data_IF_450244603767
#
_entry.id   IF_450244603767
#
_cell.length_a   1.000
_cell.length_b   1.000
_cell.length_c   1.000
_cell.angle_alpha   90.00
_cell.angle_beta   90.00
_cell.angle_gamma   90.00
#
_symmetry.space_group_name_H-M   'P 1'
#
loop_
_entity.id
_entity.type
_entity.pdbx_description
1 polymer ?
#
# COMPACT_ATOMS: atom_id res chain seq x y z
N UNK A 1 -15.13 3.51 -17.39
CA UNK A 1 -16.20 3.83 -16.64
C UNK A 1 -15.65 4.10 -15.38
N UNK A 2 -16.33 5.98 -15.00
CA UNK A 2 -15.61 6.59 -14.21
C UNK A 2 -15.37 6.32 -12.72
N UNK A 3 -14.14 6.01 -12.05
CA UNK A 3 -14.11 5.34 -10.58
C UNK A 3 -14.75 6.54 -9.63
N UNK A 4 -15.84 5.98 -9.28
CA UNK A 4 -16.15 6.58 -7.47
C UNK A 4 -15.59 6.34 -6.21
N UNK A 5 -14.72 7.59 -6.02
CA UNK A 5 -13.99 7.57 -4.75
C UNK A 5 -14.83 7.22 -3.59
N UNK A 6 -15.74 7.38 -3.50
CA UNK A 6 -16.85 7.36 -1.76
C UNK A 6 -17.33 5.73 -1.97
N UNK A 7 -17.63 5.24 -3.60
CA UNK A 7 -17.78 3.41 -3.33
C UNK A 7 -16.62 2.53 -2.62
N UNK A 8 -15.82 3.07 -3.43
CA UNK A 8 -14.30 2.35 -2.97
C UNK A 8 -14.17 2.25 -1.76
N UNK A 9 -14.46 3.51 -0.81
CA UNK A 9 -14.00 3.70 0.16
C UNK A 9 -15.04 3.11 1.23
N UNK A 10 -16.83 2.80 0.91
CA UNK A 10 -17.84 2.22 1.12
C UNK A 10 -17.53 0.41 1.12
N UNK A 11 -16.66 0.12 0.37
CA UNK A 11 -16.09 -0.93 0.14
C UNK A 11 -14.96 -1.50 1.37
N UNK A 12 -14.09 -0.08 1.15
CA UNK A 12 -13.47 -0.65 2.40
C UNK A 12 -13.81 -1.49 3.63
N UNK A 13 -15.00 -0.54 4.07
CA UNK A 13 -15.56 -0.86 5.06
C UNK A 13 -16.57 -2.32 5.55
N UNK A 14 -16.60 -2.63 3.91
CA UNK A 14 -17.72 -4.11 3.88
C UNK A 14 -16.98 -5.36 4.50
N UNK A 15 -17.24 -6.17 5.55
CA UNK A 15 -16.45 -7.01 6.15
C UNK A 15 -15.67 -8.02 5.45
N UNK A 16 -14.46 -8.43 5.81
CA UNK A 16 -14.07 -9.48 5.40
C UNK A 16 -13.99 -10.48 6.24
N UNK A 17 -13.90 -12.16 5.85
CA UNK A 17 -13.49 -12.90 6.28
C UNK A 17 -11.96 -13.52 6.02
N UNK A 18 -11.47 -13.50 6.96
CA UNK A 18 -9.83 -13.79 6.79
C UNK A 18 -9.91 -15.59 6.70
N UNK A 19 -9.24 -15.79 5.76
CA UNK A 19 -8.46 -17.49 5.45
C UNK A 19 -7.28 -17.85 5.52
N UNK A 20 -6.89 -17.28 6.65
CA UNK A 20 -5.53 -17.80 7.48
C UNK A 20 -5.70 -18.07 8.69
N UNK A 21 -4.91 -18.93 9.28
CA UNK A 21 -4.87 -19.33 10.89
C UNK A 21 -3.83 -18.65 11.67
N UNK A 22 -4.22 -17.92 12.72
CA UNK A 22 -3.49 -17.59 14.00
C UNK A 22 -2.33 -17.89 14.24
N UNK A 23 -1.11 -17.73 13.06
CA UNK A 23 0.25 -17.62 13.46
C UNK A 23 0.49 -16.75 14.23
N UNK A 24 1.89 -16.83 15.12
CA UNK A 24 2.55 -15.84 15.51
C UNK A 24 3.26 -15.14 14.27
N UNK A 25 3.07 -13.42 14.19
CA UNK A 25 3.06 -12.80 12.88
C UNK A 25 3.28 -11.75 13.48
N UNK A 26 4.47 -10.56 12.86
CA UNK A 26 4.97 -9.72 12.70
C UNK A 26 3.74 -8.04 12.83
N UNK A 27 3.65 -7.12 13.33
CA UNK A 27 3.08 -6.26 12.83
C UNK A 27 3.79 -5.20 11.51
N UNK A 28 3.09 -5.17 10.88
CA UNK A 28 3.89 -4.24 9.43
C UNK A 28 2.44 -3.31 9.24
N UNK A 29 2.82 -2.04 8.86
CA UNK A 29 1.79 -0.86 8.43
C UNK A 29 2.15 -0.89 6.88
N UNK A 30 0.84 -0.05 6.04
CA UNK A 30 1.25 -0.25 4.34
C UNK A 30 0.56 1.15 4.72
N UNK A 31 0.66 2.18 3.49
CA UNK A 31 -0.33 2.73 3.21
C UNK A 31 -0.61 3.01 1.82
N UNK A 32 -1.81 3.01 1.56
CA UNK A 32 -2.60 3.20 0.21
C UNK A 32 -2.60 4.28 0.05
N UNK A 33 -1.76 5.10 -0.87
CA UNK A 33 -1.78 6.14 -0.92
C UNK A 33 -2.74 6.70 -2.53
N UNK A 34 -4.03 6.84 -2.56
CA UNK A 34 -4.79 7.27 -3.27
C UNK A 34 -4.67 8.81 -3.83
N UNK A 35 -4.62 9.01 -5.18
CA UNK A 35 -3.90 10.57 -5.67
C UNK A 35 -5.31 10.78 -6.75
N UNK A 36 -5.85 12.36 -6.92
CA UNK A 36 -6.29 12.68 -7.95
C UNK A 36 -5.93 13.58 -8.52
N UNK A 37 -6.26 13.45 -9.52
CA UNK A 37 -6.10 14.26 -11.01
C UNK A 37 -7.20 14.57 -11.78
N UNK A 38 -6.52 15.55 -12.70
CA UNK A 38 -8.32 15.91 -13.75
C UNK A 38 -8.37 14.96 -14.69
N UNK A 39 -7.35 13.86 -14.82
CA UNK A 39 -7.58 12.18 -15.91
C UNK A 39 -8.53 11.26 -14.60
N UNK A 40 -8.15 11.44 -13.50
CA UNK A 40 -8.66 10.40 -12.39
C UNK A 40 -8.08 9.99 -11.12
N UNK A 41 -8.39 9.06 -10.66
CA UNK A 41 -7.83 8.60 -9.69
C UNK A 41 -6.78 7.64 -9.98
N UNK A 42 -5.58 7.52 -8.92
CA UNK A 42 -4.86 6.59 -9.20
C UNK A 42 -4.24 6.06 -7.77
N UNK A 43 -3.19 4.78 -7.90
CA UNK A 43 -2.54 4.97 -6.50
C UNK A 43 -1.39 5.01 -6.87
N UNK A 44 -0.24 5.11 -5.86
CA UNK A 44 1.44 5.52 -5.19
C UNK A 44 1.80 3.95 -5.25
N UNK A 45 2.79 3.39 -5.65
CA UNK A 45 3.63 2.23 -5.39
C UNK A 45 4.78 2.34 -5.47
N UNK A 46 5.74 1.92 -4.87
CA UNK A 46 6.86 1.74 -5.29
C UNK A 46 7.90 0.52 -5.64
N UNK A 47 8.55 0.29 -6.22
CA UNK A 47 9.37 -1.35 -6.31
C UNK A 47 10.51 -1.02 -5.80
N UNK A 48 10.84 -1.78 -4.89
CA UNK A 48 11.99 -1.85 -4.28
C UNK A 48 13.20 -2.36 -5.23
N UNK A 49 14.43 -1.89 -4.77
CA UNK A 49 15.52 -2.02 -5.34
C UNK A 49 15.95 -3.09 -5.07
N UNK A 50 16.22 -3.41 -6.39
CA UNK A 50 17.33 -4.86 -6.29
C UNK A 50 18.24 -5.37 -5.87
N UNK A 51 18.86 -4.07 -5.16
CA UNK A 51 20.45 -4.38 -4.11
C UNK A 51 20.09 -4.60 -2.81
N UNK A 52 18.59 -5.23 -2.47
CA UNK A 52 18.33 -5.40 -1.10
C UNK A 52 18.17 -6.65 -0.91
N UNK A 53 18.05 -7.36 0.29
CA UNK A 53 18.72 -8.73 0.62
C UNK A 53 16.83 -9.25 0.83
N UNK A 54 16.23 -8.81 0.69
CA UNK A 54 14.53 -9.20 0.85
C UNK A 54 13.65 -8.43 -0.50
N UNK A 55 13.30 -9.89 -1.03
CA UNK A 55 11.89 -9.24 -1.70
C UNK A 55 12.84 -7.82 -2.89
N UNK A 56 13.53 -8.16 -3.40
CA UNK A 56 14.67 -7.42 -4.83
C UNK A 56 13.40 -7.44 -5.83
N UNK A 57 13.23 -5.90 -6.57
CA UNK A 57 12.46 -5.84 -7.34
C UNK A 57 10.70 -5.90 -7.32
N UNK A 58 10.30 -6.07 -5.94
CA UNK A 58 9.01 -6.34 -5.81
C UNK A 58 8.42 -5.38 -5.48
N UNK A 59 6.86 -4.88 -6.69
CA UNK A 59 6.52 -3.66 -6.46
C UNK A 59 5.41 -3.85 -4.88
N UNK A 60 5.02 -2.98 -4.50
CA UNK A 60 4.78 -2.69 -2.74
C UNK A 60 3.85 -1.44 -3.04
N UNK A 61 2.94 -1.15 -2.28
CA UNK A 61 2.68 0.09 -1.34
C UNK A 61 3.89 0.53 -0.14
N UNK A 62 3.97 1.53 -0.44
CA UNK A 62 4.95 1.92 1.28
C UNK A 62 4.60 1.32 2.64
N UNK A 63 5.42 1.11 3.09
CA UNK A 63 5.31 1.05 4.16
C UNK A 63 6.23 -0.30 4.70
N UNK A 64 6.16 -0.65 5.82
CA UNK A 64 7.50 -1.43 6.77
C UNK A 64 6.54 -2.00 7.77
N UNK A 65 7.77 -2.47 9.26
CA UNK A 65 7.60 -2.87 10.41
C UNK A 65 7.10 -2.05 10.98
N UNK A 66 6.06 -2.68 11.98
CA UNK A 66 6.04 -1.50 13.25
C UNK A 66 6.90 -1.70 14.52
N UNK A 67 7.26 -0.25 14.40
CA UNK A 67 8.10 0.42 15.34
C UNK A 67 7.99 0.77 16.72
N UNK A 68 8.30 -0.33 18.13
CA UNK A 68 7.46 0.13 19.35
C UNK A 68 7.90 1.74 20.00
N UNK A 69 8.25 2.90 19.39
CA UNK A 69 8.58 3.84 19.26
C UNK A 69 7.40 4.67 18.33
N UNK A 70 6.54 3.54 17.14
CA UNK A 70 5.32 4.28 16.62
C UNK A 70 4.45 4.40 17.36
N UNK A 71 3.67 5.36 17.21
CA UNK A 71 2.07 5.87 18.52
C UNK A 71 1.12 4.38 17.88
N UNK A 72 0.94 4.33 16.71
CA UNK A 72 -0.01 3.30 16.41
C UNK A 72 0.18 2.89 14.47
N UNK A 73 -0.18 2.07 14.18
CA UNK A 73 -0.14 1.52 12.66
C UNK A 73 0.00 2.86 11.59
N UNK A 74 -1.12 3.71 12.13
CA UNK A 74 -1.20 5.06 11.02
C UNK A 74 0.32 6.09 11.08
N UNK A 75 0.95 5.88 12.47
CA UNK A 75 2.15 6.78 12.52
C UNK A 75 3.40 5.71 11.95
N UNK A 76 3.20 4.18 11.90
CA UNK A 76 4.12 3.41 11.18
C UNK A 76 3.87 3.48 9.76
N UNK A 77 3.13 3.32 9.46
CA UNK A 77 2.46 3.56 7.26
C UNK A 77 3.30 4.65 6.99
N UNK A 78 3.55 6.24 7.94
CA UNK A 78 3.08 7.83 7.62
C UNK A 78 4.98 8.10 7.77
N UNK A 79 5.60 7.28 8.82
CA UNK A 79 6.94 7.67 9.22
C UNK A 79 7.52 6.55 8.17
N UNK A 80 7.19 5.09 7.18
CA UNK A 80 7.70 4.72 6.25
C UNK A 80 7.57 5.09 5.18
N UNK A 81 6.38 6.00 5.15
CA UNK A 81 5.90 7.02 3.61
C UNK A 81 7.50 7.85 3.50
N UNK A 82 7.88 8.96 4.82
CA UNK A 82 8.70 10.07 5.02
C UNK A 82 9.94 9.50 4.37
N UNK A 83 10.03 8.25 5.02
CA UNK A 83 11.54 7.70 5.00
C UNK A 83 11.62 7.06 3.60
N UNK A 84 10.78 6.14 3.00
CA UNK A 84 10.64 5.72 1.60
C UNK A 84 11.12 6.53 0.14
N UNK A 85 10.09 7.58 0.97
CA UNK A 85 9.37 8.98 -0.66
C UNK A 85 10.40 9.79 -0.64
N UNK A 86 10.49 10.17 0.83
CA UNK A 86 11.00 11.65 1.04
C UNK A 86 10.22 12.95 0.72
N UNK A 87 8.97 12.39 1.32
CA UNK A 87 7.45 13.20 1.27
C UNK A 87 7.02 13.15 2.69
N UNK A 88 6.83 14.53 3.40
CA UNK A 88 5.91 14.92 4.74
C UNK A 88 4.58 14.16 4.14
N UNK A 89 4.54 12.92 5.32
CA UNK A 89 3.24 12.66 5.94
C UNK A 89 2.05 14.04 5.97
N UNK A 90 2.70 14.75 5.72
CA UNK A 90 1.38 16.32 5.70
C UNK A 90 0.71 16.08 4.52
N UNK A 91 1.34 15.57 3.69
CA UNK A 91 0.75 15.16 2.22
C UNK A 91 -0.19 14.27 1.84
N UNK A 92 -0.62 13.45 2.88
CA UNK A 92 -1.45 12.49 3.39
C UNK A 92 -2.59 12.51 4.17
N UNK A 93 -4.05 12.61 3.71
CA UNK A 93 -5.36 12.92 4.61
C UNK A 93 -5.59 11.56 4.81
N UNK A 94 -5.53 11.11 6.09
CA UNK A 94 -5.99 10.05 6.64
C UNK A 94 -7.58 9.62 5.66
N UNK A 95 -8.16 8.73 4.84
CA UNK A 95 -9.49 8.21 5.12
C UNK A 95 -10.13 7.07 5.48
N UNK A 96 -9.25 6.17 6.22
CA UNK A 96 -9.71 4.89 7.03
C UNK A 96 -8.45 4.01 6.92
N UNK A 97 -8.01 3.30 8.55
CA UNK A 97 -7.41 2.24 8.44
C UNK A 97 -8.30 1.19 7.67
N UNK A 98 -7.97 0.32 7.00
CA UNK A 98 -8.57 -1.24 6.28
C UNK A 98 -8.06 -2.04 6.80
N UNK A 99 -8.85 -3.30 6.73
CA UNK A 99 -8.95 -4.65 7.65
C UNK A 99 -7.40 -5.21 7.35
N UNK A 100 -6.76 -5.58 8.75
CA UNK A 100 -5.21 -6.76 8.58
C UNK A 100 -5.91 -7.71 7.23
N UNK A 101 -4.12 -7.97 7.18
CA UNK A 101 -4.10 -9.17 6.37
C UNK A 101 -3.13 -9.60 6.58
N UNK A 102 -3.18 -11.18 6.99
CA UNK A 102 -2.51 -11.80 7.08
C UNK A 102 -1.38 -12.13 6.20
N UNK A 103 -0.17 -12.25 5.73
CA UNK A 103 0.90 -12.68 4.91
C UNK A 103 1.17 -14.45 5.27
N UNK A 104 1.64 -15.12 3.75
CA UNK A 104 2.06 -16.64 4.47
C UNK A 104 3.69 -16.55 4.91
N UNK A 105 4.07 -14.99 5.02
CA UNK A 105 5.35 -14.73 5.07
C UNK A 105 6.05 -14.61 6.60
N UNK A 106 4.47 -14.65 7.43
CA UNK A 106 4.77 -14.43 8.74
C UNK A 106 4.42 -12.82 9.18
N UNK A 107 3.56 -12.16 8.67
CA UNK A 107 3.56 -10.63 8.52
C UNK A 107 1.38 -10.32 8.91
N UNK A 108 1.69 -9.44 9.62
CA UNK A 108 -0.24 -9.18 10.03
C UNK A 108 0.06 -7.58 9.15
N UNK A 109 -0.15 -7.27 7.85
CA UNK A 109 -0.32 -5.91 7.26
C UNK A 109 -1.44 -4.72 7.83
N UNK A 110 -1.20 -4.35 8.27
CA UNK A 110 -2.37 -3.06 8.62
C UNK A 110 -2.49 -1.78 7.55
N UNK A 111 -3.52 -2.10 6.30
CA UNK A 111 -3.27 -1.13 5.32
C UNK A 111 -4.20 0.44 6.00
N UNK A 112 -3.62 1.57 5.51
CA UNK A 112 -3.98 2.56 6.09
C UNK A 112 -4.54 3.19 4.63
N UNK A 113 -5.60 3.55 4.68
CA UNK A 113 -5.78 4.47 3.09
C UNK A 113 -6.23 6.01 3.26
N UNK A 114 -5.07 6.40 2.28
CA UNK A 114 -5.17 8.16 2.85
C UNK A 114 -5.09 8.87 1.24
N UNK A 115 -5.58 9.91 1.15
CA UNK A 115 -5.49 10.58 -0.18
C UNK A 115 -3.98 11.47 0.19
N UNK A 116 -3.51 11.60 -1.07
CA UNK A 116 -2.00 12.11 -1.10
C UNK A 116 -2.45 13.55 -1.95
N UNK A 117 -2.32 14.23 -1.33
CA UNK A 117 -2.27 16.33 -1.67
C UNK A 117 -1.13 16.86 -2.10
N UNK A 118 -0.36 15.85 -2.59
CA UNK A 118 1.40 16.70 -2.83
C UNK A 118 1.33 16.85 -4.64
N UNK A 119 2.36 17.25 -4.67
CA UNK A 119 3.12 17.68 -5.95
C UNK A 119 3.29 16.73 -6.78
N UNK A 120 3.77 15.39 -6.38
CA UNK A 120 4.41 14.26 -7.05
C UNK A 120 5.78 14.25 -7.42
N UNK A 121 6.82 15.08 -6.37
CA UNK A 121 8.50 15.41 -6.48
C UNK A 121 8.38 14.16 -5.47
N UNK A 122 8.70 13.14 -5.84
CA UNK A 122 9.51 12.49 -4.36
C UNK A 122 11.03 12.43 -4.23
N UNK A 123 11.61 12.28 -3.50
CA UNK A 123 12.77 12.55 -3.11
C UNK A 123 13.29 10.93 -2.43
N UNK A 124 12.60 9.97 -3.43
CA UNK A 124 12.86 8.34 -2.44
C UNK A 124 14.21 8.15 -2.20
N UNK A 125 14.19 7.58 -1.42
CA UNK A 125 15.36 6.54 -0.62
C UNK A 125 15.66 6.02 -2.03
N UNK A 126 16.90 5.81 -2.65
CA UNK A 126 17.49 5.56 -3.91
C UNK A 126 18.51 3.86 -3.12
N UNK A 127 18.55 3.93 -1.86
CA UNK A 127 18.74 2.44 -1.14
C UNK A 127 17.85 1.35 -1.56
N UNK A 128 16.39 2.08 -1.09
CA UNK A 128 15.35 1.68 -0.62
C UNK A 128 14.22 0.88 -1.85
N UNK A 129 14.18 2.03 -2.34
CA UNK A 129 12.91 2.20 -3.15
C UNK A 129 13.85 2.54 -5.07
N UNK A 130 13.54 1.53 -6.04
CA UNK A 130 14.28 1.72 -7.16
C UNK A 130 13.31 3.00 -8.24
N UNK A 131 12.48 3.04 -7.79
CA UNK A 131 11.10 3.63 -8.90
C UNK A 131 9.46 3.73 -7.77
N UNK A 132 9.79 5.10 -8.13
CA UNK A 132 7.94 4.96 -7.86
C UNK A 132 6.80 5.15 -9.00
N UNK A 133 5.70 4.44 -8.82
CA UNK A 133 4.91 4.33 -10.07
C UNK A 133 3.55 4.79 -9.60
N UNK A 134 3.43 5.77 -10.61
CA UNK A 134 1.91 6.03 -10.68
C UNK A 134 0.82 5.11 -11.62
N UNK A 135 0.16 4.28 -10.86
CA UNK A 135 -0.79 3.74 -11.37
C UNK A 135 -2.49 4.19 -11.51
N UNK A 136 -2.73 4.55 -12.98
CA UNK A 136 -4.11 5.12 -13.18
C UNK A 136 -5.11 3.96 -12.26
N UNK A 137 -6.27 3.97 -11.73
CA UNK A 137 -7.50 2.82 -11.03
C UNK A 137 -7.86 3.14 -12.66
N UNK A 138 -8.53 3.73 -13.36
CA UNK A 138 -9.10 3.34 -14.52
C UNK A 138 -7.78 2.20 -15.92
N UNK A 139 -7.28 2.94 -15.81
CA UNK A 139 -6.28 1.90 -16.53
C UNK A 139 -6.07 0.61 -16.06
N UNK A 140 -6.01 0.32 -14.64
CA UNK A 140 -5.98 -1.08 -14.01
C UNK A 140 -6.87 -1.83 -13.76
N UNK A 141 -8.21 -0.95 -14.28
CA UNK A 141 -9.70 -1.41 -14.18
C UNK A 141 -9.93 -1.74 -15.53
N UNK A 142 -9.81 -1.74 -16.89
CA UNK A 142 -9.96 -1.41 -17.58
C UNK A 142 -8.95 -2.31 -19.09
N UNK A 143 -7.57 -2.55 -18.51
CA UNK A 143 -6.88 -3.04 -19.29
C UNK A 143 -6.45 -4.65 -19.16
N UNK A 144 -6.52 -5.09 -20.14
CA UNK A 144 -6.48 -6.80 -20.18
C UNK A 144 -4.99 -6.84 -19.39
N UNK A 145 -5.28 -7.11 -17.94
CA UNK A 145 -4.15 -8.04 -17.52
C UNK A 145 -4.44 -9.60 -17.10
N UNK A 146 -3.58 -9.99 -16.86
CA UNK A 146 -3.24 -11.73 -16.60
C UNK A 146 -2.74 -12.00 -14.93
N UNK A 147 -3.48 -12.34 -14.44
CA UNK A 147 -3.54 -13.07 -13.24
C UNK A 147 -2.39 -14.13 -12.79
N UNK A 148 -1.39 -14.36 -12.31
CA UNK A 148 -1.02 -15.40 -12.30
C UNK A 148 -1.29 -15.70 -10.60
N UNK A 149 -2.36 -16.75 -10.31
CA UNK A 149 -2.68 -17.22 -8.89
C UNK A 149 -1.61 -18.21 -8.99
N UNK A 150 -0.82 -18.49 -7.86
CA UNK A 150 0.05 -19.63 -7.60
C UNK A 150 -0.50 -20.45 -6.74
N UNK A 151 -0.59 -21.99 -7.50
CA UNK A 151 -1.53 -23.15 -7.37
C UNK A 151 -1.65 -23.50 -5.36
N UNK A 152 -0.76 -22.62 -4.86
CA UNK A 152 -0.56 -23.08 -3.30
C UNK A 152 -1.31 -22.30 -2.36
N UNK A 153 -2.22 -21.39 -3.32
CA UNK A 153 -3.70 -20.19 -2.61
C UNK A 153 -4.94 -20.77 -3.10
N UNK A 154 -5.72 -21.44 -2.78
CA UNK A 154 -6.57 -22.13 -2.84
C UNK A 154 -7.56 -20.21 -2.32
N UNK A 155 -8.67 -20.06 -3.25
CA UNK A 155 -9.92 -18.72 -2.88
C UNK A 155 -11.02 -19.67 -1.78
N UNK A 156 -10.33 -18.53 -1.05
CA UNK A 156 -11.91 -18.62 -0.22
C UNK A 156 -12.83 -17.88 -0.09
#
# INVERSE_FOLDING_TARGET
>A
MKVNLQKIIDRFREGYKDPYPELPAKNSAVVIPLYETDEGYGVILTKRSEKLKSHPGQISFPGGVYSEEDKDYIDTAYREWEEELGISSKSLKLIAPYKPVHTFTGYIIHPIVSLYEGDFKFDHSTHEVDKVILLDLEDFINLPFYTIQNPRFPSS
#
